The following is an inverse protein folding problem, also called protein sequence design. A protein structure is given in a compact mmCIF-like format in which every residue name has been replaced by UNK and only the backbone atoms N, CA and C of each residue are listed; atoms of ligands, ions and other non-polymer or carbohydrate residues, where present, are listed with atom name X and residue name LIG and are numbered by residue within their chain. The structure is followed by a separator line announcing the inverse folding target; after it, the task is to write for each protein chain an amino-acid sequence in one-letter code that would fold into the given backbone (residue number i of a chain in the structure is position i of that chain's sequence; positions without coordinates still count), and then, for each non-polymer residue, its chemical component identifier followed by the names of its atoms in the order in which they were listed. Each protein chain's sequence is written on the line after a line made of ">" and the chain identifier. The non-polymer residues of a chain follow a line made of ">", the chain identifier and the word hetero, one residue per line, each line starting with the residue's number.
data_IF_438216476500
#
_entry.id   IF_438216476500
#
_cell.length_a   1.000
_cell.length_b   1.000
_cell.length_c   1.000
_cell.angle_alpha   90.00
_cell.angle_beta   90.00
_cell.angle_gamma   90.00
#
_symmetry.space_group_name_H-M   'P 1'
#
loop_
_entity.id
_entity.type
_entity.pdbx_description
1 polymer ?
#
# COMPACT_ATOMS: atom_id res chain seq x y z
N UNK A 1 -17.33 13.31 15.44
CA UNK A 1 -17.20 13.64 14.07
C UNK A 1 -17.36 12.22 12.85
N UNK A 2 -17.75 12.41 11.63
CA UNK A 2 -18.33 12.18 10.35
C UNK A 2 -17.61 11.33 10.29
N UNK A 3 -17.54 10.31 9.50
CA UNK A 3 -17.24 9.49 8.42
C UNK A 3 -16.43 10.17 7.42
N UNK A 4 -16.26 11.80 6.96
CA UNK A 4 -16.02 12.23 5.84
C UNK A 4 -14.76 13.01 6.03
N UNK A 5 -14.09 12.60 7.35
CA UNK A 5 -12.51 13.10 7.78
C UNK A 5 -11.41 12.41 7.45
N UNK A 6 -11.88 11.42 6.27
CA UNK A 6 -11.05 10.55 5.79
C UNK A 6 -10.62 10.86 4.21
N UNK A 7 -11.30 11.85 3.66
CA UNK A 7 -12.11 12.17 2.47
C UNK A 7 -12.72 10.98 1.75
N UNK A 8 -13.09 11.22 0.84
CA UNK A 8 -14.44 10.47 -0.21
C UNK A 8 -13.23 9.89 -1.15
N UNK A 9 -12.83 8.71 -0.99
CA UNK A 9 -12.39 7.75 -2.82
C UNK A 9 -13.21 8.17 -4.21
N UNK A 10 -12.47 8.36 -4.80
CA UNK A 10 -12.83 8.66 -5.93
C UNK A 10 -13.62 7.28 -6.32
N UNK A 11 -14.87 7.21 -7.12
CA UNK A 11 -15.39 5.98 -7.77
C UNK A 11 -14.29 5.09 -8.61
N UNK A 12 -13.86 3.83 -8.25
CA UNK A 12 -13.20 3.04 -9.18
C UNK A 12 -13.50 2.84 -10.35
N UNK A 13 -14.85 3.37 -10.78
CA UNK A 13 -15.05 3.20 -12.24
C UNK A 13 -14.21 3.87 -13.23
N UNK A 14 -13.85 5.01 -12.36
CA UNK A 14 -13.20 6.38 -13.22
C UNK A 14 -11.50 5.73 -13.30
N UNK A 15 -10.93 4.74 -12.44
CA UNK A 15 -9.93 4.29 -12.84
C UNK A 15 -9.53 4.00 -13.99
N UNK A 16 -10.66 3.14 -14.81
CA UNK A 16 -10.51 2.35 -15.59
C UNK A 16 -11.13 3.21 -16.97
N UNK A 17 -12.17 4.51 -16.80
CA UNK A 17 -12.39 5.10 -18.16
C UNK A 17 -11.63 6.36 -18.32
N UNK A 18 -11.02 7.05 -17.13
CA UNK A 18 -10.41 8.24 -17.04
C UNK A 18 -9.03 8.06 -15.82
N UNK A 19 -8.17 7.20 -16.23
CA UNK A 19 -7.30 7.50 -15.13
C UNK A 19 -6.35 8.73 -14.41
N UNK A 20 -5.96 9.54 -15.24
CA UNK A 20 -5.77 10.55 -14.76
C UNK A 20 -7.05 11.57 -14.16
N UNK A 21 -7.79 11.67 -14.40
CA UNK A 21 -9.17 12.60 -13.51
C UNK A 21 -9.11 11.95 -12.10
N UNK A 22 -9.07 10.21 -12.38
CA UNK A 22 -9.21 9.43 -11.09
C UNK A 22 -8.05 10.00 -10.16
N UNK A 23 -6.79 10.06 -10.63
CA UNK A 23 -5.50 10.05 -9.86
C UNK A 23 -6.02 11.97 -9.20
N UNK A 24 -5.87 12.73 -9.96
CA UNK A 24 -6.44 13.92 -9.63
C UNK A 24 -7.10 14.27 -8.58
N UNK A 25 -8.41 13.74 -8.58
CA UNK A 25 -9.53 13.35 -7.58
C UNK A 25 -8.75 12.54 -6.29
N UNK A 26 -7.89 11.55 -6.68
CA UNK A 26 -6.92 11.27 -4.82
C UNK A 26 -6.28 11.90 -4.47
N UNK A 27 -5.81 12.76 -5.46
CA UNK A 27 -4.34 14.39 -5.13
C UNK A 27 -5.30 15.12 -4.53
N UNK A 28 -6.50 15.58 -4.29
CA UNK A 28 -7.53 16.60 -3.82
C UNK A 28 -8.18 15.68 -2.41
N UNK A 29 -7.93 14.19 -2.52
CA UNK A 29 -8.22 13.46 -1.26
C UNK A 29 -6.92 13.32 -0.17
N UNK A 30 -5.86 13.49 -0.97
CA UNK A 30 -4.99 13.44 -0.08
C UNK A 30 -4.49 14.68 0.66
N UNK A 31 -4.80 15.70 -0.23
CA UNK A 31 -4.51 17.24 0.38
C UNK A 31 -5.27 17.76 1.43
N UNK A 32 -6.69 17.10 1.81
CA UNK A 32 -7.68 16.95 2.41
C UNK A 32 -6.66 15.96 3.91
N UNK A 33 -6.91 14.87 3.67
CA UNK A 33 -5.99 13.93 4.50
C UNK A 33 -4.66 14.63 5.03
N UNK A 34 -3.87 15.11 4.20
CA UNK A 34 -2.29 15.38 4.49
C UNK A 34 -2.75 16.94 5.56
N UNK A 35 -3.93 17.62 5.14
CA UNK A 35 -4.21 19.17 5.80
C UNK A 35 -4.69 18.79 7.07
N UNK A 36 -5.39 17.67 7.31
CA UNK A 36 -6.16 17.59 8.38
C UNK A 36 -4.70 16.39 9.38
N UNK A 37 -3.61 15.91 8.47
CA UNK A 37 -2.43 15.57 9.89
C UNK A 37 -2.93 13.94 10.02
N UNK A 38 -3.22 13.11 9.15
CA UNK A 38 -3.86 11.94 9.02
C UNK A 38 -2.47 11.31 9.03
N UNK A 39 -1.22 11.68 9.17
CA UNK A 39 -0.22 11.23 8.78
C UNK A 39 1.10 11.92 10.30
N UNK A 40 0.13 12.16 11.34
CA UNK A 40 0.48 12.07 12.71
C UNK A 40 0.00 10.86 13.24
N UNK A 41 0.79 10.72 14.36
CA UNK A 41 0.63 9.62 15.42
C UNK A 41 -0.87 9.76 15.47
N UNK A 42 -1.03 10.98 16.00
CA UNK A 42 -3.12 10.59 16.72
C UNK A 42 -3.99 10.77 15.64
N UNK A 43 -3.84 10.74 14.49
CA UNK A 43 -5.09 10.58 13.51
C UNK A 43 -5.16 9.26 12.95
N UNK A 44 -3.83 8.60 12.62
CA UNK A 44 -3.86 7.67 12.41
C UNK A 44 -4.40 6.44 13.47
N UNK A 45 -3.78 6.74 14.99
CA UNK A 45 -4.20 6.26 16.24
C UNK A 45 -5.98 6.25 16.21
N UNK A 46 -6.41 7.31 15.70
CA UNK A 46 -7.89 7.58 15.65
C UNK A 46 -8.67 6.21 14.34
N UNK A 47 -8.09 6.22 13.48
CA UNK A 47 -8.29 5.55 12.27
C UNK A 47 -8.10 3.96 12.83
N UNK A 48 -7.39 4.09 13.65
CA UNK A 48 -7.57 2.47 14.03
C UNK A 48 -8.35 2.39 15.06
N UNK A 49 -8.70 3.18 16.05
CA UNK A 49 -9.63 3.22 16.99
C UNK A 49 -11.17 3.58 16.52
N UNK A 50 -11.39 4.24 15.81
CA UNK A 50 -13.27 4.08 14.82
C UNK A 50 -13.07 3.16 14.45
N UNK A 51 -11.91 1.82 13.68
CA UNK A 51 -12.22 0.97 12.69
C UNK A 51 -13.09 -0.14 13.79
N UNK A 52 -12.11 0.20 14.70
CA UNK A 52 -11.72 -1.17 16.47
C UNK A 52 -12.93 -0.98 16.79
N UNK A 53 -14.06 0.40 16.96
CA UNK A 53 -15.37 0.46 17.82
C UNK A 53 -16.24 0.36 16.83
N UNK A 54 -16.14 0.20 15.38
CA UNK A 54 -17.11 0.22 14.37
C UNK A 54 -18.18 -1.30 14.92
N UNK A 55 -19.82 -0.87 14.54
CA UNK A 55 -20.60 -2.11 15.08
C UNK A 55 -19.91 -3.34 14.68
N UNK A 56 -19.29 -3.29 13.07
CA UNK A 56 -18.94 -4.52 12.73
C UNK A 56 -17.84 -5.14 13.37
N UNK A 57 -16.52 -4.37 13.73
CA UNK A 57 -15.83 -5.18 14.54
C UNK A 57 -16.48 -5.48 16.24
N UNK A 58 -17.26 -5.10 16.35
CA UNK A 58 -17.35 -5.47 17.94
C UNK A 58 -18.70 -6.68 17.58
N UNK A 59 -19.17 -6.92 16.25
CA UNK A 59 -19.55 -8.33 16.08
C UNK A 59 -18.51 -8.78 16.46
N UNK A 60 -18.57 -10.38 16.90
CA UNK A 60 -17.41 -11.85 16.70
C UNK A 60 -17.31 -12.17 15.71
N UNK A 61 -19.02 -12.49 14.37
CA UNK A 61 -18.88 -13.20 13.45
C UNK A 61 -17.88 -12.37 12.45
N UNK A 62 -18.24 -11.17 12.62
CA UNK A 62 -17.41 -10.39 11.25
C UNK A 62 -15.90 -10.12 11.74
N UNK A 63 -15.64 -9.85 12.91
CA UNK A 63 -14.35 -9.80 13.80
C UNK A 63 -13.89 -11.34 12.82
N UNK A 64 -14.21 -12.39 13.39
CA UNK A 64 -13.51 -13.59 12.98
C UNK A 64 -13.35 -13.52 11.20
N UNK A 65 -14.36 -13.04 10.57
CA UNK A 65 -14.00 -13.00 8.80
C UNK A 65 -13.30 -12.34 8.55
N UNK A 66 -13.00 -10.84 9.46
CA UNK A 66 -11.42 -9.87 9.01
C UNK A 66 -10.81 -10.96 9.61
N UNK A 67 -10.17 -11.47 10.71
CA UNK A 67 -8.77 -12.39 10.95
C UNK A 67 -9.09 -13.60 9.74
N UNK A 68 -9.63 -14.02 9.42
CA UNK A 68 -9.51 -14.92 8.21
C UNK A 68 -8.86 -14.02 6.76
N UNK A 69 -9.71 -12.60 6.95
CA UNK A 69 -9.13 -12.36 5.12
C UNK A 69 -7.65 -11.32 5.84
N UNK A 70 -7.40 -11.22 7.25
CA UNK A 70 -5.92 -10.46 6.99
C UNK A 70 -5.03 -11.59 7.23
N UNK A 71 -5.39 -12.71 7.80
CA UNK A 71 -4.73 -13.72 7.61
C UNK A 71 -4.51 -14.79 5.85
N UNK A 72 -5.71 -14.34 5.13
CA UNK A 72 -5.57 -14.33 4.01
C UNK A 72 -4.42 -13.48 2.92
N UNK A 73 -4.63 -12.37 3.24
CA UNK A 73 -4.07 -11.30 2.56
C UNK A 73 -2.42 -11.24 3.01
N UNK A 74 -1.82 -11.55 4.36
CA UNK A 74 -0.73 -11.97 5.17
C UNK A 74 -0.03 -13.41 3.40
N UNK A 75 -0.77 -14.13 3.52
CA UNK A 75 -0.24 -15.30 2.75
C UNK A 75 0.37 -14.56 1.28
N UNK A 76 -0.98 -13.88 0.44
CA UNK A 76 -1.23 -12.94 -0.79
C UNK A 76 0.56 -11.81 -0.87
N UNK A 77 0.60 -11.67 0.33
CA UNK A 77 1.77 -10.49 0.45
C UNK A 77 3.19 -11.52 0.52
N UNK A 78 2.83 -12.16 1.27
CA UNK A 78 4.24 -13.50 1.02
C UNK A 78 4.58 -13.57 -0.66
N UNK A 79 3.57 -13.95 -1.09
CA UNK A 79 3.14 -14.80 -2.80
C UNK A 79 3.83 -13.53 -3.70
N UNK A 80 3.34 -12.47 -3.68
CA UNK A 80 3.90 -11.29 -4.33
C UNK A 80 5.13 -10.75 -3.83
N UNK A 81 6.02 -10.49 -2.51
CA UNK A 81 7.03 -10.80 -2.20
C UNK A 81 8.12 -11.66 -3.08
N UNK A 82 7.38 -12.76 -2.31
CA UNK A 82 8.14 -13.51 -3.66
C UNK A 82 8.32 -14.15 -5.54
N UNK A 83 7.33 -13.27 -5.92
CA UNK A 83 7.32 -13.42 -7.02
C UNK A 83 7.97 -12.23 -7.44
N UNK A 84 7.79 -11.04 -6.99
CA UNK A 84 8.83 -9.71 -7.30
C UNK A 84 9.78 -10.00 -7.36
N UNK A 85 10.80 -10.86 -6.03
CA UNK A 85 12.10 -11.30 -5.84
C UNK A 85 12.46 -11.67 -7.27
N UNK A 86 11.80 -12.74 -7.41
CA UNK A 86 11.94 -13.89 -8.69
C UNK A 86 11.53 -13.14 -10.20
N UNK A 87 11.28 -11.77 -10.51
CA UNK A 87 11.18 -11.15 -11.62
C UNK A 87 12.51 -10.47 -11.50
N UNK A 88 12.27 -9.07 -10.29
CA UNK A 88 13.08 -8.34 -9.94
C UNK A 88 14.70 -8.35 -9.69
N UNK A 89 14.68 -9.29 -8.83
CA UNK A 89 16.51 -9.50 -8.40
C UNK A 89 17.26 -9.86 -9.59
N UNK A 90 16.95 -10.62 -10.90
CA UNK A 90 17.93 -10.90 -12.03
C UNK A 90 18.51 -9.34 -12.75
N UNK A 91 16.97 -8.92 -12.57
CA UNK A 91 17.29 -7.12 -13.22
C UNK A 91 17.90 -6.41 -12.51
N UNK A 92 18.06 -6.33 -10.92
CA UNK A 92 18.70 -5.96 -10.32
C UNK A 92 20.51 -5.99 -10.69
N UNK A 93 20.38 -7.39 -10.37
CA UNK A 93 21.84 -7.77 -10.37
C UNK A 93 22.28 -8.00 -11.81
N UNK A 94 21.16 -7.41 -13.19
CA UNK A 94 21.86 -7.20 -14.40
C UNK A 94 21.92 -5.85 -14.87
N UNK A 95 22.19 -5.20 -13.98
CA UNK A 95 21.80 -3.59 -13.89
C UNK A 95 20.96 -3.05 -14.66
N UNK A 96 19.91 -3.48 -15.70
CA UNK A 96 18.78 -3.23 -16.66
C UNK A 96 17.79 -2.06 -15.72
N UNK A 97 17.64 -2.81 -14.91
CA UNK A 97 16.12 -2.13 -14.37
C UNK A 97 16.06 -1.18 -13.92
N UNK A 98 17.15 -0.76 -13.07
CA UNK A 98 17.33 0.62 -12.22
C UNK A 98 17.92 1.53 -13.32
N UNK A 99 18.97 0.98 -14.81
CA UNK A 99 19.46 2.46 -15.56
C UNK A 99 18.14 2.92 -16.43
N UNK A 100 17.76 1.56 -16.58
CA UNK A 100 16.08 1.81 -17.70
C UNK A 100 15.14 2.95 -16.58
N UNK A 101 14.96 2.54 -15.79
CA UNK A 101 13.71 3.13 -14.95
C UNK A 101 14.37 4.66 -14.51
N UNK A 102 15.85 4.77 -14.45
CA UNK A 102 16.68 6.46 -13.93
C UNK A 102 16.63 6.97 -15.12
N UNK A 103 16.87 6.25 -16.18
CA UNK A 103 16.81 6.96 -17.78
C UNK A 103 15.42 7.39 -18.02
N UNK A 104 13.88 6.80 -17.67
CA UNK A 104 13.20 7.22 -18.26
C UNK A 104 12.71 8.74 -17.59
N UNK A 105 12.08 9.33 -18.34
CA UNK A 105 11.81 10.50 -17.88
C UNK A 105 10.46 11.02 -16.95
N UNK A 106 10.33 11.99 -16.30
CA UNK A 106 9.20 12.16 -15.37
C UNK A 106 7.75 12.06 -15.93
N UNK A 107 7.39 11.68 -17.25
CA UNK A 107 6.07 11.93 -17.64
C UNK A 107 6.31 10.26 -17.54
N UNK A 108 7.17 9.74 -18.21
CA UNK A 108 7.04 8.29 -18.59
C UNK A 108 6.60 7.53 -17.36
N UNK A 109 8.12 7.39 -16.09
CA UNK A 109 7.29 7.27 -14.66
C UNK A 109 6.08 7.23 -14.41
N UNK A 110 5.69 8.70 -14.73
CA UNK A 110 4.14 8.86 -14.14
C UNK A 110 3.32 8.17 -14.74
N UNK A 111 3.22 7.89 -16.25
CA UNK A 111 2.10 6.81 -17.16
C UNK A 111 2.21 5.37 -16.59
N UNK A 112 3.44 4.61 -16.43
CA UNK A 112 3.91 3.84 -15.89
C UNK A 112 3.27 3.23 -14.35
N UNK A 113 3.52 4.18 -13.20
CA UNK A 113 2.96 4.22 -12.10
C UNK A 113 1.51 4.21 -11.64
N UNK A 114 0.86 5.18 -13.14
CA UNK A 114 -0.11 5.28 -12.80
C UNK A 114 -1.48 4.20 -13.08
N UNK A 115 -0.48 3.68 -14.73
CA UNK A 115 -1.21 1.86 -15.16
C UNK A 115 -0.96 1.16 -13.93
N UNK A 116 -0.57 0.79 -13.07
CA UNK A 116 0.13 -0.06 -12.01
C UNK A 116 -0.85 -0.05 -11.20
N UNK A 117 -1.09 1.63 -10.72
CA UNK A 117 -2.00 1.84 -9.85
C UNK A 117 -3.66 1.24 -9.68
N UNK A 118 -3.63 1.45 -11.05
CA UNK A 118 -5.15 1.25 -12.10
C UNK A 118 -5.07 -0.16 -12.16
N UNK A 119 -4.59 -1.03 -12.16
CA UNK A 119 -4.73 -2.47 -12.40
C UNK A 119 -4.60 -3.07 -11.44
N UNK A 120 -3.86 -2.47 -9.81
CA UNK A 120 -3.80 -3.27 -8.64
C UNK A 120 -5.09 -2.60 -8.01
N UNK A 121 -5.83 -1.37 -8.08
CA UNK A 121 -7.17 -0.76 -7.46
C UNK A 121 -8.17 -1.32 -8.13
N UNK A 122 -7.99 -1.94 -9.60
CA UNK A 122 -9.20 -2.18 -10.02
C UNK A 122 -9.61 -3.90 -10.20
N UNK A 123 -8.26 -4.55 -9.60
CA UNK A 123 -8.47 -5.86 -9.60
C UNK A 123 -8.89 -6.54 -8.22
N UNK A 124 -8.43 -5.48 -6.92
CA UNK A 124 -8.90 -5.77 -5.88
C UNK A 124 -9.61 -4.77 -5.35
N UNK A 125 -10.93 -4.48 -5.15
CA UNK A 125 -11.29 -3.34 -4.26
C UNK A 125 -10.66 -2.72 -3.25
N UNK A 126 -10.45 -3.61 -2.93
CA UNK A 126 -10.26 -2.92 -1.01
C UNK A 126 -8.70 -2.14 -1.08
N UNK A 127 -8.24 -2.77 -2.16
CA UNK A 127 -6.72 -1.57 -2.47
C UNK A 127 -6.92 -0.12 -2.95
N UNK A 128 -8.13 0.01 -3.24
CA UNK A 128 -8.38 1.30 -3.89
C UNK A 128 -8.52 2.26 -2.64
N UNK A 129 -9.46 1.88 -1.64
CA UNK A 129 -9.58 2.26 -0.23
C UNK A 129 -8.04 2.31 0.60
N UNK A 130 -7.82 0.94 0.17
CA UNK A 130 -6.34 0.71 0.99
C UNK A 130 -5.26 2.10 0.72
N UNK A 131 -5.63 3.21 -0.53
CA UNK A 131 -4.46 4.25 -0.75
C UNK A 131 -4.93 4.92 0.46
N UNK A 132 -5.83 5.47 1.11
CA UNK A 132 -5.66 6.38 2.39
C UNK A 132 -4.95 6.06 3.06
N UNK A 133 -4.32 4.60 3.57
CA UNK A 133 -2.64 4.77 4.51
C UNK A 133 -1.90 4.59 4.39
N UNK A 134 -1.64 5.06 2.77
CA UNK A 134 -0.66 5.47 2.57
C UNK A 134 -0.40 6.61 1.69
N UNK A 135 1.10 6.86 2.51
CA UNK A 135 1.16 8.04 1.86
C UNK A 135 1.93 8.44 0.70
N UNK A 136 3.61 9.04 0.86
CA UNK A 136 4.38 8.87 -0.94
C UNK A 136 4.27 7.99 -1.41
N UNK A 137 4.00 6.46 -1.28
CA UNK A 137 4.46 5.15 -1.56
C UNK A 137 3.52 5.11 -2.88
N UNK A 138 2.50 5.74 -2.91
CA UNK A 138 1.49 5.44 -3.75
C UNK A 138 0.78 6.79 -4.43
N UNK A 139 2.03 7.73 -4.50
CA UNK A 139 1.49 9.08 -5.24
C UNK A 139 2.12 8.93 -6.60
N UNK A 140 1.85 9.48 -7.36
CA UNK A 140 2.53 9.50 -8.46
C UNK A 140 3.18 10.44 -9.17
N UNK A 141 3.14 11.44 -8.03
CA UNK A 141 3.39 13.00 -8.33
C UNK A 141 4.76 12.53 -7.21
N UNK A 142 4.76 11.93 -6.16
CA UNK A 142 6.10 11.45 -5.37
C UNK A 142 7.23 10.69 -6.19
N UNK A 143 6.94 9.66 -6.80
CA UNK A 143 6.83 8.23 -7.49
C UNK A 143 7.98 9.07 -8.52
N UNK A 144 7.33 10.39 -9.41
CA UNK A 144 7.81 10.59 -11.11
C UNK A 144 8.55 11.60 -11.04
N UNK A 145 9.19 12.55 -9.98
CA UNK A 145 10.05 13.60 -9.89
C UNK A 145 11.26 12.71 -9.48
N UNK A 146 11.89 11.60 -8.43
CA UNK A 146 12.70 11.15 -8.62
C UNK A 146 13.15 10.11 -9.21
N UNK A 147 12.02 9.05 -9.29
CA UNK A 147 12.11 7.67 -9.46
C UNK A 147 12.83 7.03 -8.37
N UNK A 148 13.46 7.18 -7.41
CA UNK A 148 14.15 6.29 -6.49
C UNK A 148 13.56 6.00 -5.36
N UNK A 149 12.63 6.38 -5.17
CA UNK A 149 11.53 5.82 -4.77
C UNK A 149 11.23 4.73 -4.51
N UNK A 150 10.65 4.75 -6.08
CA UNK A 150 10.20 3.38 -6.07
C UNK A 150 11.46 1.95 -6.31
N UNK A 151 12.37 2.05 -6.26
CA UNK A 151 13.38 1.40 -6.64
C UNK A 151 13.82 0.88 -4.71
N UNK A 152 13.90 1.87 -4.11
CA UNK A 152 13.35 1.72 -2.64
C UNK A 152 12.50 0.88 -2.16
N UNK A 153 11.41 0.80 -2.86
CA UNK A 153 9.78 0.89 -2.27
C UNK A 153 10.20 -0.80 -2.77
N UNK A 154 10.85 -0.83 -3.90
CA UNK A 154 10.67 -2.51 -4.81
C UNK A 154 11.45 -3.10 -4.02
N UNK A 155 12.90 -2.99 -3.62
CA UNK A 155 14.12 -3.32 -2.69
C UNK A 155 13.61 -3.70 -1.32
N UNK A 156 12.77 -2.56 -0.47
CA UNK A 156 12.20 -2.92 0.69
C UNK A 156 11.17 -4.30 0.23
N UNK A 157 9.96 -5.12 -0.87
CA UNK A 157 9.50 -5.83 -0.92
C UNK A 157 10.48 -7.05 -1.15
N UNK A 158 11.37 -6.92 -1.94
CA UNK A 158 12.19 -8.07 -2.26
C UNK A 158 12.52 -8.69 -1.05
N UNK A 159 12.52 -10.01 -1.31
CA UNK A 159 12.57 -11.17 -0.03
C UNK A 159 14.53 -11.11 -0.17
N UNK A 160 15.03 -10.81 0.90
CA UNK A 160 16.61 -10.94 1.02
C UNK A 160 17.01 -12.28 0.42
N UNK A 161 16.48 -13.38 0.66
CA UNK A 161 17.36 -14.47 0.40
C UNK A 161 16.33 -15.58 -0.87
N UNK A 162 16.69 -15.10 -2.46
CA UNK A 162 15.27 -15.23 -2.90
C UNK A 162 15.88 -16.76 -3.02
N UNK A 163 17.01 -17.83 -2.57
CA UNK A 163 16.67 -18.93 -3.35
C UNK A 163 15.83 -19.77 -1.96
N UNK A 164 15.12 -18.91 -1.41
CA UNK A 164 14.06 -20.00 -0.19
C UNK A 164 12.73 -20.03 -0.93
N UNK A 165 11.98 -20.86 0.38
CA UNK A 165 10.56 -21.02 -0.34
C UNK A 165 9.62 -19.46 0.04
N UNK A 166 8.82 -19.12 -0.68
CA UNK A 166 7.68 -17.81 -0.43
C UNK A 166 7.68 -18.07 1.43
N UNK A 167 7.89 -16.29 2.02
CA UNK A 167 8.52 -16.35 3.15
C UNK A 167 7.22 -16.58 3.84
N UNK A 168 7.00 -17.81 4.91
CA UNK A 168 6.51 -17.66 6.05
C UNK A 168 5.69 -16.04 6.68
N UNK A 169 6.23 -15.14 6.58
CA UNK A 169 5.72 -14.04 7.04
C UNK A 169 6.38 -12.98 6.56
N UNK A 170 5.26 -12.10 6.04
CA UNK A 170 5.29 -10.84 5.14
C UNK A 170 6.54 -9.73 5.77
N UNK A 171 7.18 -9.00 4.72
CA UNK A 171 8.19 -7.92 5.22
C UNK A 171 7.06 -6.67 5.00
N UNK A 172 7.03 -5.94 5.69
CA UNK A 172 6.17 -4.92 5.63
C UNK A 172 7.28 -3.19 5.54
N UNK A 173 6.35 -2.41 4.24
CA UNK A 173 7.27 -1.20 3.85
C UNK A 173 7.10 -0.13 5.63
N UNK A 174 8.42 0.06 5.90
CA UNK A 174 8.88 0.87 7.44
C UNK A 174 7.99 2.34 6.88
N UNK A 175 7.10 2.86 7.65
CA UNK A 175 6.16 4.03 7.79
C UNK A 175 6.25 4.36 9.43
N UNK A 176 6.78 6.12 9.55
CA UNK A 176 6.90 6.19 11.05
C UNK A 176 5.66 6.59 11.89
N UNK A 177 5.12 6.98 11.53
CA UNK A 177 3.66 6.93 11.64
C UNK A 177 3.17 5.65 11.75
N UNK A 178 2.71 4.52 11.34
CA UNK A 178 2.17 3.35 11.37
C UNK A 178 3.19 2.37 12.29
N UNK A 179 4.78 2.45 11.99
CA UNK A 179 5.54 1.81 13.48
C UNK A 179 5.62 2.45 14.63
N UNK A 180 5.26 3.68 14.73
CA UNK A 180 5.02 4.55 16.24
C UNK A 180 3.78 3.53 16.65
N UNK A 181 2.42 3.30 15.51
CA UNK A 181 1.20 2.86 16.46
C UNK A 181 1.23 1.33 16.80
N UNK A 182 2.26 0.48 15.86
CA UNK A 182 3.06 -0.70 16.33
C UNK A 182 3.45 -0.88 17.25
N UNK A 183 4.65 0.08 17.90
CA UNK A 183 4.97 0.06 19.36
C UNK A 183 4.60 0.66 20.32
N UNK A 184 3.05 1.32 20.02
CA UNK A 184 2.47 1.98 21.46
C UNK A 184 1.44 0.85 21.41
N UNK A 185 1.05 0.01 20.15
CA UNK A 185 0.21 -1.07 20.65
C UNK A 185 0.35 -2.10 21.56
N UNK A 186 1.80 -2.29 21.09
CA UNK A 186 2.68 -3.22 22.34
C UNK A 186 3.26 -2.87 23.61
N UNK A 187 3.74 -1.91 23.70
CA UNK A 187 3.45 -0.88 24.90
C UNK A 187 2.48 -0.80 25.89
N UNK A 188 1.34 -0.73 25.19
CA UNK A 188 0.06 -0.46 25.73
C UNK A 188 -1.24 -1.84 26.35
N UNK A 189 -2.03 -1.36 26.32
CA UNK A 189 -3.55 -2.58 26.94
C UNK A 189 -4.23 -2.41 25.83
N UNK A 190 -3.45 -2.28 24.15
CA UNK A 190 -4.69 -2.27 23.23
C UNK A 190 -5.66 -3.66 23.18
N UNK A 191 -6.43 -2.87 22.95
CA UNK A 191 -7.81 -3.96 22.75
C UNK A 191 -7.73 -5.07 21.71
N UNK A 192 -8.10 -6.33 21.78
CA UNK A 192 -8.07 -7.11 20.69
C UNK A 192 -8.27 -6.97 19.49
N UNK A 193 -10.00 -5.80 19.21
CA UNK A 193 -10.21 -5.32 18.17
C UNK A 193 -9.64 -4.11 17.13
N UNK A 194 -8.22 -3.35 18.42
CA UNK A 194 -7.17 -2.14 17.96
C UNK A 194 -6.10 -3.37 17.42
N UNK A 195 -5.74 -4.53 17.77
CA UNK A 195 -5.02 -5.26 16.91
C UNK A 195 -5.41 -5.56 15.69
N UNK A 196 -6.21 -6.24 15.90
CA UNK A 196 -7.01 -6.51 14.19
C UNK A 196 -7.59 -5.81 13.27
N UNK A 197 -7.82 -4.34 13.88
CA UNK A 197 -8.03 -3.30 12.86
C UNK A 197 -6.41 -2.94 12.38
N UNK A 198 -5.56 -3.08 12.99
CA UNK A 198 -3.92 -2.37 12.49
C UNK A 198 -3.52 -3.56 11.94
N UNK A 199 -3.67 -4.85 11.99
CA UNK A 199 -3.37 -5.68 11.25
C UNK A 199 -3.80 -5.79 10.03
N UNK A 200 -5.41 -5.14 9.88
CA UNK A 200 -5.80 -5.32 8.25
C UNK A 200 -5.18 -3.92 7.70
N UNK A 201 -5.15 -2.91 8.41
CA UNK A 201 -4.78 -1.85 7.49
C UNK A 201 -3.29 -1.92 7.10
N UNK A 202 -2.02 -2.32 7.91
CA UNK A 202 -0.88 -2.67 7.53
C UNK A 202 -0.90 -3.95 6.80
N UNK A 203 -1.75 -4.60 5.94
CA UNK A 203 -1.68 -5.93 5.45
C UNK A 203 -1.93 -5.77 4.23
N UNK A 204 -3.31 -4.41 4.19
CA UNK A 204 -3.93 -3.81 2.71
C UNK A 204 -2.79 -2.48 2.08
N UNK A 205 -2.07 -1.83 3.39
CA UNK A 205 -1.31 -1.36 2.74
C UNK A 205 -0.17 -1.80 1.81
N UNK A 206 -0.18 -2.67 2.07
CA UNK A 206 1.43 -3.56 2.11
C UNK A 206 1.45 -4.63 0.85
N UNK A 207 -0.07 -4.74 0.80
CA UNK A 207 -0.52 -5.78 -0.27
C UNK A 207 -0.72 -4.33 -1.50
N UNK A 208 -1.13 -3.25 -1.43
CA UNK A 208 -1.55 -2.49 -2.53
C UNK A 208 -0.10 -2.05 -3.00
N UNK A 209 1.40 -1.60 -2.20
CA UNK A 209 2.13 -1.47 -2.67
C UNK A 209 3.37 -2.63 -3.15
N UNK A 210 3.13 -3.87 -2.86
CA UNK A 210 3.46 -4.76 -3.59
C UNK A 210 2.75 -5.41 -4.70
N UNK A 211 1.90 -5.17 -5.30
CA UNK A 211 0.69 -5.36 -6.72
C UNK A 211 0.97 -4.06 -7.60
N UNK A 212 1.32 -2.91 -7.19
CA UNK A 212 1.70 -1.87 -7.88
C UNK A 212 2.71 -1.78 -8.35
N UNK A 213 4.16 -2.38 -7.60
CA UNK A 213 5.54 -2.65 -7.58
C UNK A 213 5.53 -3.52 -8.68
N UNK A 214 4.57 -4.78 -8.35
CA UNK A 214 4.95 -6.13 -9.55
C UNK A 214 4.33 -5.36 -10.61
N UNK A 215 3.34 -5.04 -10.94
CA UNK A 215 2.77 -4.50 -12.43
C UNK A 215 4.09 -3.36 -13.24
N UNK A 216 4.76 -2.81 -12.38
CA UNK A 216 6.21 -2.12 -13.03
C UNK A 216 7.14 -3.06 -13.54
N UNK A 217 7.43 -3.69 -12.81
CA UNK A 217 8.32 -4.93 -13.24
C UNK A 217 8.75 -5.68 -14.71
N UNK A 218 7.82 -5.10 -15.02
CA UNK A 218 7.61 -5.96 -16.19
C UNK A 218 8.40 -5.34 -17.48
N UNK A 219 9.43 -6.17 -18.00
CA UNK A 219 10.58 -6.25 -18.97
C UNK A 219 10.28 -5.08 -20.02
N UNK A 220 8.83 -5.60 -20.46
CA UNK A 220 8.27 -4.99 -21.71
C UNK A 220 8.14 -3.58 -22.10
N UNK A 221 7.64 -3.10 -20.77
CA UNK A 221 6.97 -1.33 -20.53
C UNK A 221 8.24 -0.27 -20.29
N UNK A 222 9.38 -0.63 -20.70
CA UNK A 222 10.75 0.42 -20.42
C UNK A 222 11.55 0.62 -21.70
#
# INVERSE_FOLDING_TARGET
>A
MNANALGVPPDIQLASSDPLAWEDRWDQVFAVVNGQRIFSSSPAAWTVQTLATSPNMQDPKHRDDVIRCTRSQRKTLCDIQAQLTSIAAPSFLGNDLQDRWMSAGPSKRGEIILAGLVAACTTVPSLHEARLFCDKEIRVESHRQNGRLFLDLLEEMMVQNPTAASPDTPTYVAHPVWDAIVADQQASNATICEKIALADILSERNLLIGQDSASRVNPREY
#
